data_IF_360256391718
#
_entry.id   IF_360256391718
#
_cell.length_a   1.000
_cell.length_b   1.000
_cell.length_c   1.000
_cell.angle_alpha   90.00
_cell.angle_beta   90.00
_cell.angle_gamma   90.00
#
_symmetry.space_group_name_H-M   'P 1'
#
loop_
_entity.id
_entity.type
_entity.pdbx_description
1 polymer ?
#
# COMPACT_ATOMS: atom_id res chain seq x y z
N UNK A 1 11.67 4.44 -17.01
CA UNK A 1 10.73 4.19 -15.93
C UNK A 1 11.66 2.83 -15.12
N UNK A 2 11.86 2.70 -14.15
CA UNK A 2 12.77 1.65 -13.46
C UNK A 2 11.43 0.46 -13.17
N UNK A 3 11.40 -0.78 -13.26
CA UNK A 3 10.37 -2.28 -13.35
C UNK A 3 11.10 -2.96 -12.74
N UNK A 4 10.18 -3.19 -11.18
CA UNK A 4 11.05 -4.03 -10.42
C UNK A 4 10.30 -5.95 -11.09
N UNK A 5 10.92 -6.29 -11.17
CA UNK A 5 10.88 -8.12 -11.04
C UNK A 5 10.69 -8.78 -10.56
N UNK A 6 10.97 -8.57 -9.51
CA UNK A 6 10.29 -8.65 -8.00
C UNK A 6 8.95 -8.62 -7.55
N UNK A 7 7.91 -9.37 -7.23
CA UNK A 7 6.76 -9.12 -6.03
C UNK A 7 7.34 -8.88 -4.76
N UNK A 8 6.20 -8.18 -3.98
CA UNK A 8 6.13 -8.10 -2.31
C UNK A 8 5.90 -9.69 -1.85
N UNK A 9 6.09 -9.83 -0.78
CA UNK A 9 6.01 -11.43 -0.46
C UNK A 9 3.98 -11.42 -0.21
N UNK A 10 3.14 -10.69 -0.44
CA UNK A 10 1.73 -10.69 0.13
C UNK A 10 1.11 -10.47 -0.79
N UNK A 11 1.29 -9.58 -1.67
CA UNK A 11 0.87 -9.42 -3.50
C UNK A 11 1.53 -8.83 -4.32
N UNK A 12 1.06 -9.13 -5.80
CA UNK A 12 1.87 -8.85 -6.61
C UNK A 12 1.83 -7.20 -6.76
N UNK A 13 0.27 -6.72 -6.96
CA UNK A 13 0.16 -5.14 -6.63
C UNK A 13 0.59 -4.52 -5.24
N UNK A 14 2.06 -4.69 -5.35
CA UNK A 14 2.25 -4.43 -3.67
C UNK A 14 3.32 -3.14 -4.01
N UNK A 15 3.54 -2.31 -3.14
CA UNK A 15 4.23 -0.67 -3.27
C UNK A 15 4.53 -0.39 -1.75
N UNK A 16 6.33 -0.13 -1.18
CA UNK A 16 6.55 0.69 -0.51
C UNK A 16 7.02 2.04 -0.52
N UNK A 17 6.69 2.79 0.75
CA UNK A 17 7.13 4.19 0.37
C UNK A 17 7.66 4.22 1.62
N UNK A 18 8.65 5.09 1.19
CA UNK A 18 9.63 5.24 2.03
C UNK A 18 9.77 6.92 2.13
N UNK A 19 9.86 8.17 3.64
CA UNK A 19 9.79 8.53 3.41
C UNK A 19 11.00 9.36 4.42
N UNK A 20 11.98 10.56 3.67
CA UNK A 20 13.21 10.69 3.87
C UNK A 20 13.43 12.36 4.28
N UNK A 21 14.13 12.62 6.16
CA UNK A 21 14.56 14.17 6.43
C UNK A 21 16.25 14.01 5.88
N UNK A 22 16.59 14.38 4.84
CA UNK A 22 17.99 14.29 4.31
C UNK A 22 18.15 13.23 4.53
N UNK A 23 19.17 12.29 4.96
CA UNK A 23 19.76 10.82 4.65
C UNK A 23 19.15 10.01 5.91
N UNK A 24 17.93 10.53 6.64
CA UNK A 24 17.78 9.84 7.64
C UNK A 24 16.07 9.28 7.44
N UNK A 25 15.76 8.10 7.06
CA UNK A 25 14.51 7.65 6.66
C UNK A 25 13.35 7.53 8.03
N UNK A 26 12.48 8.56 7.82
CA UNK A 26 11.51 8.86 8.78
C UNK A 26 10.05 8.14 9.12
N UNK A 27 10.16 7.59 8.31
CA UNK A 27 8.81 6.78 8.08
C UNK A 27 9.14 5.41 6.36
N UNK A 28 8.19 4.56 6.52
CA UNK A 28 8.57 4.05 5.90
C UNK A 28 7.14 3.24 5.78
N UNK A 29 6.06 2.54 4.61
CA UNK A 29 4.84 1.76 4.84
C UNK A 29 5.02 0.99 3.45
N UNK A 30 4.68 0.00 3.52
CA UNK A 30 3.79 -0.85 2.62
C UNK A 30 2.71 -1.07 2.42
N UNK A 31 2.01 -0.76 1.00
CA UNK A 31 0.87 -1.23 0.70
C UNK A 31 0.50 -1.69 -0.41
N UNK A 32 -0.71 -2.90 -0.59
CA UNK A 32 -1.15 -3.42 -1.52
C UNK A 32 -2.76 -3.01 -1.89
N UNK A 33 -2.49 -2.96 -3.55
CA UNK A 33 -3.86 -3.35 -4.22
C UNK A 33 -4.54 -4.42 -4.50
N UNK A 34 -6.16 -4.33 -3.73
CA UNK A 34 -6.50 -5.74 -3.79
C UNK A 34 -7.89 -5.48 -4.65
N UNK A 35 -7.69 -4.65 -5.75
CA UNK A 35 -8.54 -4.81 -6.90
C UNK A 35 -10.14 -3.67 -6.55
N UNK A 36 -10.67 -3.88 -7.45
CA UNK A 36 -12.08 -2.59 -7.11
C UNK A 36 -11.15 -1.01 -6.85
N UNK A 37 -10.01 -0.94 -6.82
CA UNK A 37 -9.47 0.54 -6.25
C UNK A 37 -9.37 1.07 -4.80
N UNK A 38 -9.18 -0.43 -4.21
CA UNK A 38 -9.38 -0.40 -2.63
C UNK A 38 -7.42 -0.64 -2.62
N UNK A 39 -6.80 0.18 -1.39
CA UNK A 39 -5.89 -0.17 -1.06
C UNK A 39 -5.77 -0.91 0.56
N UNK A 40 -5.10 -1.77 0.92
CA UNK A 40 -4.34 -1.87 2.53
C UNK A 40 -3.43 -1.75 2.33
N UNK A 41 -2.68 -1.65 4.03
CA UNK A 41 -1.04 -1.69 4.46
C UNK A 41 -0.99 -2.94 4.90
N UNK A 42 0.51 -3.52 4.80
CA UNK A 42 0.95 -4.88 5.15
C UNK A 42 0.21 -5.30 6.28
N UNK A 43 0.07 -4.39 7.52
CA UNK A 43 -0.13 -4.95 9.26
C UNK A 43 -1.98 -5.47 8.97
N UNK A 44 -2.46 -4.83 8.02
CA UNK A 44 -3.72 -5.17 7.96
C UNK A 44 -3.94 -6.21 6.74
N UNK A 45 -3.24 -6.82 5.89
CA UNK A 45 -3.33 -7.54 4.76
C UNK A 45 -4.23 -8.87 5.26
N UNK A 46 -4.77 -9.52 4.47
CA UNK A 46 -6.08 -10.65 5.07
C UNK A 46 -6.46 -10.87 6.10
N UNK A 47 -6.77 -9.40 7.16
CA UNK A 47 -7.42 -9.49 8.02
C UNK A 47 -9.12 -9.02 7.54
N UNK A 48 -9.77 -9.17 8.48
CA UNK A 48 -11.19 -8.84 8.54
C UNK A 48 -11.18 -7.37 8.52
N UNK A 49 -11.15 -6.52 7.11
CA UNK A 49 -10.95 -4.64 7.79
C UNK A 49 -12.59 -4.92 7.63
N UNK A 50 -13.27 -3.73 8.37
CA UNK A 50 -14.34 -3.10 8.39
C UNK A 50 -14.54 -1.91 7.77
N UNK A 51 -13.25 -1.91 6.77
CA UNK A 51 -13.15 -0.55 5.87
C UNK A 51 -13.74 -0.69 4.40
N UNK A 52 -15.20 -1.20 4.72
CA UNK A 52 -16.33 -0.38 3.58
C UNK A 52 -16.58 0.54 3.94
N UNK A 53 -15.85 1.44 3.39
CA UNK A 53 -16.41 2.89 2.39
C UNK A 53 -15.26 4.22 3.11
N UNK A 54 -14.06 4.09 1.48
CA UNK A 54 -13.53 5.75 1.52
C UNK A 54 -13.38 5.38 0.25
N UNK A 55 -14.29 6.15 -0.74
CA UNK A 55 -14.26 6.04 -2.11
C UNK A 55 -15.41 7.18 -2.66
N UNK A 56 -16.17 7.45 -2.22
CA UNK A 56 -17.53 8.28 -2.98
C UNK A 56 -17.04 9.99 -2.05
N UNK A 57 -16.15 10.29 -2.93
CA UNK A 57 -16.19 11.88 -2.52
C UNK A 57 -17.57 12.56 -3.20
N UNK A 58 -18.46 13.51 -2.28
CA UNK A 58 -19.24 14.11 -3.29
C UNK A 58 -18.92 15.23 -4.53
N UNK A 59 -19.64 14.91 -5.09
CA UNK A 59 -19.65 15.64 -6.58
C UNK A 59 -20.16 17.04 -5.84
#
# INVERSE_FOLDING_TARGET
MRFRSDNLPLHENGMTIHAWAGEKEIYCKTYYSIGGGFIVDEEHFGKENAQRTAGALPI
#
